data_IF_634978023166
#
_entry.id   IF_634978023166
#
_cell.length_a   1.000
_cell.length_b   1.000
_cell.length_c   1.000
_cell.angle_alpha   90.00
_cell.angle_beta   90.00
_cell.angle_gamma   90.00
#
_symmetry.space_group_name_H-M   'P 1'
#
loop_
_entity.id
_entity.type
_entity.pdbx_description
1 polymer ?
#
# COMPACT_ATOMS: atom_id res chain seq x y z
N UNK A 1 14.63 17.19 5.62
CA UNK A 1 13.60 16.58 5.16
C UNK A 1 13.21 15.17 5.24
N UNK A 2 12.05 14.88 5.79
CA UNK A 2 11.84 13.19 5.86
C UNK A 2 11.38 12.82 4.38
N UNK A 3 11.40 11.98 3.99
CA UNK A 3 10.75 11.30 2.98
C UNK A 3 10.00 9.76 3.52
N UNK A 4 8.74 9.52 2.44
CA UNK A 4 7.88 8.87 2.32
C UNK A 4 7.59 8.21 1.22
N UNK A 5 7.70 6.95 1.21
CA UNK A 5 7.54 6.37 -0.14
C UNK A 5 5.76 6.28 -0.20
N UNK A 6 4.91 6.65 -1.29
CA UNK A 6 4.10 6.26 -0.87
C UNK A 6 3.00 5.52 -2.35
N UNK A 7 2.87 4.13 -1.91
CA UNK A 7 2.69 3.12 -3.31
C UNK A 7 0.94 2.96 -3.78
N UNK A 8 0.48 3.18 -4.48
CA UNK A 8 -0.53 2.74 -4.95
C UNK A 8 -1.45 1.62 -5.50
N UNK A 9 -2.53 1.62 -5.43
CA UNK A 9 -3.05 0.64 -5.40
C UNK A 9 -3.23 -0.20 -6.94
N UNK A 10 -3.96 -1.71 -7.18
CA UNK A 10 -4.12 -2.39 -8.66
C UNK A 10 -4.76 -1.25 -9.46
N UNK A 11 -4.58 -1.11 -10.51
CA UNK A 11 -5.12 0.00 -11.77
C UNK A 11 -5.11 1.03 -11.48
N UNK A 12 -3.73 1.68 -10.60
CA UNK A 12 -3.99 3.12 -10.16
C UNK A 12 -3.08 3.39 -10.91
N UNK A 13 -2.34 4.97 -10.60
CA UNK A 13 -1.49 5.29 -10.91
C UNK A 13 -0.66 6.52 -9.95
N UNK A 14 0.49 6.83 -10.08
CA UNK A 14 1.00 7.86 -8.96
C UNK A 14 0.24 9.07 -8.90
N UNK A 15 -0.22 9.83 -9.82
CA UNK A 15 -0.81 11.17 -9.77
C UNK A 15 -2.25 11.04 -9.47
N UNK A 16 -3.12 9.93 -9.22
CA UNK A 16 -4.33 9.61 -8.76
C UNK A 16 -3.92 9.08 -7.12
N UNK A 17 -3.04 8.72 -6.85
CA UNK A 17 -2.78 8.24 -5.24
C UNK A 17 -2.08 9.83 -4.68
N UNK A 18 -1.41 10.64 -5.58
CA UNK A 18 -0.97 11.71 -4.92
C UNK A 18 -1.80 12.61 -4.70
N UNK A 19 -3.27 12.77 -5.47
CA UNK A 19 -4.33 13.95 -5.14
C UNK A 19 -4.86 13.32 -4.02
N UNK A 20 -5.05 12.04 -3.80
CA UNK A 20 -5.69 11.58 -2.37
C UNK A 20 -5.09 12.09 -0.89
N UNK A 21 -3.39 12.24 -1.09
CA UNK A 21 -2.46 12.11 -0.20
C UNK A 21 -2.41 13.60 -0.12
N UNK A 22 -2.75 14.90 -0.94
CA UNK A 22 -2.78 15.92 -0.75
C UNK A 22 -3.15 16.66 0.00
N UNK A 23 -4.01 16.17 0.84
CA UNK A 23 -4.38 16.57 2.34
C UNK A 23 -3.79 16.55 3.48
N UNK A 24 -3.14 15.16 3.06
CA UNK A 24 -1.91 14.50 4.12
C UNK A 24 -0.75 15.36 4.19
N UNK A 25 -0.15 15.62 3.22
CA UNK A 25 0.79 16.46 2.57
C UNK A 25 1.03 18.17 3.18
N UNK A 26 -0.39 18.13 2.81
CA UNK A 26 -0.31 19.39 3.61
C UNK A 26 -0.36 19.61 5.43
N UNK A 27 -0.65 18.59 5.80
CA UNK A 27 -0.72 18.51 7.35
C UNK A 27 0.76 18.68 7.85
N UNK A 28 1.44 17.52 6.71
CA UNK A 28 3.02 17.05 7.29
C UNK A 28 3.73 18.07 7.07
N UNK A 29 3.57 19.35 6.31
CA UNK A 29 3.94 20.95 5.95
C UNK A 29 5.65 20.62 5.17
N UNK A 30 6.18 21.62 5.33
CA UNK A 30 7.74 21.36 4.34
C UNK A 30 8.73 20.64 4.97
N UNK A 31 8.69 19.50 6.31
CA UNK A 31 9.30 18.90 6.69
C UNK A 31 9.20 18.06 5.76
N UNK A 32 8.30 17.42 5.40
CA UNK A 32 8.14 16.11 4.97
C UNK A 32 7.90 15.90 3.25
N UNK A 33 8.44 15.09 2.64
CA UNK A 33 8.58 15.12 1.41
C UNK A 33 7.94 13.33 1.02
N UNK A 34 6.25 13.94 0.59
CA UNK A 34 5.89 12.19 -0.15
C UNK A 34 6.46 12.48 -1.48
N UNK A 35 7.07 10.67 -1.22
CA UNK A 35 7.34 10.35 -3.07
C UNK A 35 6.18 9.42 -3.85
N UNK A 36 5.86 9.55 -5.15
CA UNK A 36 5.23 8.72 -5.55
C UNK A 36 5.74 7.92 -6.80
N UNK A 37 6.54 6.62 -6.50
CA UNK A 37 6.94 5.95 -7.51
C UNK A 37 5.64 5.49 -8.39
N UNK A 38 5.88 5.40 -9.62
CA UNK A 38 4.30 4.59 -10.44
C UNK A 38 5.10 3.10 -10.44
N UNK A 39 3.89 2.31 -10.35
CA UNK A 39 4.14 0.93 -10.30
C UNK A 39 4.57 0.22 -12.17
N UNK A 40 5.61 -0.08 -11.92
CA UNK A 40 6.12 -0.65 -13.60
C UNK A 40 5.11 -1.50 -14.53
N UNK A 41 4.34 -1.83 -14.19
CA UNK A 41 3.48 -3.00 -14.75
C UNK A 41 2.30 -2.34 -15.54
N UNK A 42 2.25 -2.51 -16.51
CA UNK A 42 1.02 -1.91 -17.25
C UNK A 42 -0.38 -2.67 -16.94
N UNK A 43 -1.50 -2.39 -16.52
CA UNK A 43 -2.62 -3.16 -16.55
C UNK A 43 -3.66 -3.02 -17.91
N UNK A 44 -3.79 -3.69 -18.53
CA UNK A 44 -4.64 -3.53 -19.55
C UNK A 44 -6.27 -3.42 -19.13
N UNK A 45 -6.73 -1.95 -19.68
CA UNK A 45 -7.78 -1.71 -19.63
C UNK A 45 -9.11 -2.70 -19.14
N UNK A 46 -9.07 -3.97 -20.32
CA UNK A 46 -9.90 -5.22 -20.43
C UNK A 46 -9.78 -5.78 -18.87
N UNK A 47 -8.78 -5.73 -18.60
CA UNK A 47 -8.60 -6.38 -17.29
C UNK A 47 -8.96 -6.17 -16.04
N UNK A 48 -9.00 -5.22 -16.02
CA UNK A 48 -9.45 -3.68 -14.83
C UNK A 48 -10.83 -3.75 -14.73
N UNK A 49 -11.37 -4.16 -16.25
CA UNK A 49 -13.15 -3.62 -16.37
C UNK A 49 -13.24 -5.18 -15.93
N UNK A 50 -12.70 -6.67 -16.16
CA UNK A 50 -13.34 -7.55 -16.04
C UNK A 50 -12.95 -7.83 -14.13
N UNK A 51 -11.76 -7.77 -13.48
CA UNK A 51 -11.62 -7.32 -12.33
C UNK A 51 -12.99 -6.52 -11.43
N UNK A 52 -13.29 -5.14 -12.05
CA UNK A 52 -13.99 -4.18 -11.39
C UNK A 52 -15.73 -5.28 -11.38
N UNK A 53 -15.86 -6.14 -12.60
CA UNK A 53 -17.29 -6.69 -13.32
C UNK A 53 -16.88 -7.77 -11.49
N UNK A 54 -15.96 -8.62 -11.56
CA UNK A 54 -15.90 -10.04 -10.88
C UNK A 54 -16.17 -9.42 -9.13
N UNK A 55 -15.68 -8.41 -8.81
CA UNK A 55 -15.98 -8.06 -7.15
C UNK A 55 -16.93 -7.21 -7.28
N UNK A 56 -17.35 -6.85 -8.31
CA UNK A 56 -18.59 -5.42 -8.20
C UNK A 56 -18.21 -4.32 -7.48
N UNK A 57 -16.96 -3.88 -8.07
CA UNK A 57 -16.36 -2.61 -7.60
C UNK A 57 -16.60 -1.84 -8.30
N UNK A 58 -17.36 -0.38 -7.63
CA UNK A 58 -17.42 0.52 -8.24
C UNK A 58 -16.36 1.29 -8.55
N UNK A 59 -15.93 1.56 -9.88
CA UNK A 59 -14.78 2.33 -9.95
C UNK A 59 -15.79 3.78 -9.96
N UNK A 60 -15.02 4.83 -9.84
CA UNK A 60 -15.32 6.09 -9.48
C UNK A 60 -15.70 6.87 -11.04
N UNK A 61 -16.67 7.43 -11.51
CA UNK A 61 -16.90 7.70 -12.68
C UNK A 61 -15.50 8.19 -13.63
N UNK A 62 -15.38 8.05 -14.58
CA UNK A 62 -14.52 8.56 -15.59
C UNK A 62 -13.22 8.22 -15.25
N UNK A 63 -12.85 7.25 -14.95
CA UNK A 63 -11.57 6.55 -14.57
C UNK A 63 -10.98 5.75 -15.28
N UNK A 64 -11.97 4.75 -15.32
CA UNK A 64 -11.50 3.78 -16.38
C UNK A 64 -11.44 4.93 -18.25
N UNK A 65 -9.91 4.76 -18.77
CA UNK A 65 -9.45 5.18 -19.95
C UNK A 65 -8.85 6.84 -19.92
N UNK A 66 -8.82 7.08 -18.80
CA UNK A 66 -8.28 8.48 -18.39
C UNK A 66 -7.01 8.35 -17.90
N UNK A 67 -5.97 7.92 -18.70
CA UNK A 67 -4.38 7.56 -18.43
C UNK A 67 -4.40 6.20 -18.13
N UNK A 68 -3.15 5.92 -18.26
CA UNK A 68 -2.68 4.60 -18.04
C UNK A 68 -3.14 3.84 -16.50
N UNK A 69 -3.36 2.51 -16.42
CA UNK A 69 -3.36 1.89 -15.48
C UNK A 69 -2.70 1.11 -14.63
N UNK A 70 -1.99 0.93 -14.08
CA UNK A 70 -0.61 0.75 -13.46
C UNK A 70 -0.94 -0.59 -12.47
N UNK A 71 0.07 -1.31 -12.06
CA UNK A 71 0.21 -2.63 -10.46
C UNK A 71 1.76 -2.28 -10.13
N UNK A 72 1.75 -3.35 -9.44
CA UNK A 72 3.26 -3.30 -8.88
C UNK A 72 3.13 -5.39 -8.95
N UNK A 73 1.91 -5.78 -9.42
CA UNK A 73 2.40 -7.22 -10.07
C UNK A 73 0.58 -7.76 -10.45
N UNK A 74 0.59 -8.42 -11.09
CA UNK A 74 -0.57 -9.37 -11.70
C UNK A 74 -0.73 -11.03 -11.07
N UNK A 75 -1.92 -10.80 -10.07
CA UNK A 75 -2.57 -12.15 -9.40
C UNK A 75 -2.77 -12.77 -10.38
N UNK A 76 -2.45 -14.31 -10.32
CA UNK A 76 -3.55 -15.73 -11.18
C UNK A 76 -4.35 -15.70 -10.81
N UNK A 77 -5.34 -16.88 -11.18
CA UNK A 77 -6.64 -17.70 -10.52
C UNK A 77 -5.95 -18.44 -9.86
N UNK A 78 -5.08 -19.01 -9.53
CA UNK A 78 -4.11 -20.25 -9.04
C UNK A 78 -4.51 -20.51 -7.51
N UNK A 79 -4.50 -21.19 -6.85
CA UNK A 79 -4.22 -21.61 -4.81
C UNK A 79 -3.37 -21.98 -4.48
N UNK A 80 -2.48 -21.44 -4.15
CA UNK A 80 -2.28 -19.81 -3.99
C UNK A 80 -2.17 -19.48 -5.45
N UNK A 81 -2.33 -18.10 -5.26
CA UNK A 81 -1.95 -17.11 -6.37
C UNK A 81 -0.56 -17.06 -6.82
N UNK A 82 -0.26 -16.85 -7.98
CA UNK A 82 1.07 -16.69 -8.74
C UNK A 82 1.64 -15.16 -8.62
N UNK A 83 2.08 -14.36 -8.04
CA UNK A 83 2.32 -12.42 -8.49
C UNK A 83 3.41 -12.35 -9.61
N UNK A 84 2.77 -12.52 -10.59
CA UNK A 84 3.29 -12.34 -11.54
C UNK A 84 4.70 -10.74 -11.68
N UNK A 85 5.28 -10.88 -12.20
CA UNK A 85 6.18 -9.82 -12.64
C UNK A 85 6.66 -9.10 -10.96
N UNK A 86 6.49 -9.58 -10.30
CA UNK A 86 6.79 -8.98 -8.75
C UNK A 86 8.01 -8.62 -8.37
N UNK A 87 9.09 -9.10 -9.33
CA UNK A 87 10.43 -9.36 -8.81
C UNK A 87 11.05 -7.99 -9.61
N UNK A 88 10.21 -7.84 -10.75
CA UNK A 88 10.66 -6.49 -11.87
C UNK A 88 10.15 -5.29 -10.80
N UNK A 89 9.56 -5.39 -10.04
CA UNK A 89 8.61 -4.04 -9.37
C UNK A 89 9.62 -4.13 -8.03
N UNK A 90 9.74 -4.95 -7.41
CA UNK A 90 10.67 -5.26 -6.51
C UNK A 90 12.08 -4.56 -6.86
N UNK A 91 12.75 -5.12 -8.03
CA UNK A 91 14.25 -4.57 -8.34
C UNK A 91 13.89 -2.94 -8.65
N UNK A 92 12.95 -2.50 -9.27
CA UNK A 92 12.60 -0.95 -9.47
C UNK A 92 12.62 -0.27 -8.07
N UNK A 93 11.84 -1.06 -7.31
CA UNK A 93 11.84 -0.41 -6.06
C UNK A 93 13.17 -0.04 -5.39
N UNK A 94 13.93 -1.08 -5.32
CA UNK A 94 15.20 -0.72 -5.01
C UNK A 94 15.95 -0.36 -5.68
N UNK A 95 15.76 -0.19 -6.68
CA UNK A 95 16.84 1.40 -7.02
C UNK A 95 15.92 2.77 -6.75
N UNK A 96 14.65 2.76 -6.86
CA UNK A 96 14.40 3.70 -6.18
C UNK A 96 14.26 4.42 -4.98
N UNK A 97 14.65 3.50 -3.68
CA UNK A 97 14.94 3.30 -2.24
C UNK A 97 16.59 3.63 -2.80
N UNK A 98 17.68 3.41 -3.30
CA UNK A 98 18.87 3.90 -3.32
C UNK A 98 19.12 4.96 -4.10
N UNK A 99 17.98 5.53 -5.12
CA UNK A 99 18.31 6.63 -5.38
C UNK A 99 17.46 7.93 -4.56
N UNK A 100 17.03 7.49 -4.12
CA UNK A 100 15.83 8.75 -3.06
C UNK A 100 16.28 8.45 -1.46
N UNK A 101 16.77 7.36 -1.00
CA UNK A 101 16.89 7.43 0.21
C UNK A 101 17.60 8.51 0.68
N UNK A 102 17.75 8.48 2.36
CA UNK A 102 17.48 7.43 3.03
C UNK A 102 15.67 7.92 3.20
N UNK A 103 15.03 6.96 3.47
CA UNK A 103 13.72 6.87 3.26
C UNK A 103 13.21 6.21 4.74
N UNK A 104 12.23 7.23 5.09
CA UNK A 104 11.68 7.29 6.51
C UNK A 104 10.63 6.30 6.97
N UNK A 105 9.71 6.32 5.99
CA UNK A 105 8.56 5.31 5.84
C UNK A 105 7.53 4.98 4.67
N UNK A 106 6.85 3.95 4.28
CA UNK A 106 6.06 3.68 3.69
C UNK A 106 4.97 3.69 3.75
N UNK A 107 3.77 4.57 2.55
CA UNK A 107 2.19 4.00 2.88
C UNK A 107 2.05 3.19 1.86
N UNK A 108 1.34 2.22 1.94
CA UNK A 108 0.60 1.77 0.46
C UNK A 108 -0.52 1.73 1.17
N UNK A 109 -1.20 1.79 -0.49
CA UNK A 109 -2.87 1.46 -0.39
C UNK A 109 -3.05 0.02 -1.52
N UNK A 110 -4.12 -0.35 -0.90
CA UNK A 110 -4.84 -1.94 -1.42
C UNK A 110 -3.48 -2.56 -1.79
N UNK A 111 -3.34 -3.31 -3.25
CA UNK A 111 -2.22 -3.74 -3.92
C UNK A 111 -0.87 -3.11 -3.38
N UNK A 112 -0.89 -1.83 -3.27
CA UNK A 112 0.51 -1.18 -2.46
C UNK A 112 0.76 -1.49 -1.51
N UNK A 113 -0.12 -1.58 -0.42
CA UNK A 113 -0.30 -2.27 1.24
C UNK A 113 0.33 -3.42 1.16
N UNK A 114 -0.55 -4.56 0.70
CA UNK A 114 0.62 -5.46 -0.03
C UNK A 114 1.88 -5.44 -0.01
N UNK A 115 2.63 -4.68 -0.75
CA UNK A 115 4.46 -5.11 -1.30
C UNK A 115 4.52 -4.18 -0.57
N UNK A 116 4.17 -3.11 0.59
CA UNK A 116 4.82 -2.88 1.95
C UNK A 116 4.84 -3.81 3.41
N UNK A 117 3.79 -4.53 3.02
CA UNK A 117 4.10 -5.41 4.12
C UNK A 117 5.17 -6.37 3.66
N UNK A 118 5.11 -6.92 2.01
CA UNK A 118 6.53 -7.49 1.69
C UNK A 118 7.84 -6.86 2.09
N UNK A 119 7.57 -5.67 1.88
CA UNK A 119 9.28 -4.46 1.85
C UNK A 119 9.24 -4.61 3.23
N UNK A 120 8.28 -4.88 4.15
CA UNK A 120 8.64 -4.70 5.63
C UNK A 120 9.05 -6.26 5.73
N UNK A 121 8.98 -7.46 5.55
CA UNK A 121 9.01 -8.40 5.70
C UNK A 121 10.51 -8.54 5.29
N UNK A 122 10.30 -8.26 3.80
CA UNK A 122 12.16 -8.57 3.37
C UNK A 122 13.31 -7.41 4.57
N UNK A 123 13.13 -6.21 4.58
CA UNK A 123 13.71 -5.37 5.43
C UNK A 123 14.03 -6.27 6.62
N UNK A 124 13.14 -6.70 7.05
CA UNK A 124 13.21 -8.18 8.53
C UNK A 124 14.16 -9.41 8.07
N UNK A 125 13.93 -9.93 7.02
CA UNK A 125 14.61 -11.19 7.19
C UNK A 125 15.88 -11.43 6.21
N UNK A 126 16.06 -10.18 4.99
CA UNK A 126 17.45 -10.38 4.42
C UNK A 126 18.32 -9.72 5.25
N UNK A 127 19.45 -10.27 5.48
CA UNK A 127 20.98 -9.96 6.00
C UNK A 127 21.72 -8.66 6.00
N UNK A 128 21.13 -7.97 4.80
CA UNK A 128 21.50 -6.79 3.83
C UNK A 128 20.28 -5.85 3.36
N UNK A 129 19.62 -5.65 3.88
CA UNK A 129 18.16 -5.23 3.47
C UNK A 129 17.93 -4.22 2.05
N UNK A 130 17.62 -4.55 0.97
CA UNK A 130 17.45 -3.72 0.26
C UNK A 130 16.79 -2.18 0.16
N UNK A 131 16.00 -2.68 1.20
CA UNK A 131 14.41 -1.31 1.82
C UNK A 131 14.73 -1.34 3.31
N UNK A 132 15.33 0.00 3.27
CA UNK A 132 15.72 0.54 4.73
C UNK A 132 14.64 1.84 4.82
N UNK A 133 13.76 1.84 6.00
CA UNK A 133 12.73 2.58 6.64
C UNK A 133 12.43 1.92 7.89
N UNK A 134 11.60 3.37 8.77
CA UNK A 134 11.45 3.07 10.15
C UNK A 134 10.31 2.25 10.84
N UNK A 135 9.10 2.90 9.52
CA UNK A 135 7.48 2.14 9.90
C UNK A 135 6.84 2.64 8.84
N UNK A 136 5.86 2.10 8.53
CA UNK A 136 4.79 1.44 7.70
C UNK A 136 3.20 1.88 7.88
N UNK A 137 2.57 2.35 6.72
CA UNK A 137 1.27 2.97 7.02
C UNK A 137 0.84 1.82 6.10
N UNK A 138 -0.34 0.90 6.12
CA UNK A 138 -0.97 -0.16 5.85
C UNK A 138 -2.51 0.26 5.25
N UNK A 139 -2.44 0.63 3.79
CA UNK A 139 -4.19 1.20 3.79
C UNK A 139 -4.91 0.53 2.92
N UNK A 140 -5.87 -0.37 3.33
CA UNK A 140 -6.78 -1.13 2.39
C UNK A 140 -6.08 -2.45 2.30
N UNK A 141 -5.27 -3.07 3.07
CA UNK A 141 -4.25 -4.46 2.88
C UNK A 141 -4.61 -5.58 3.13
N UNK A 142 -3.93 -6.67 2.71
CA UNK A 142 -4.02 -8.02 2.92
C UNK A 142 -2.73 -8.59 2.98
N UNK A 143 -2.98 -9.79 3.74
CA UNK A 143 -1.65 -10.54 3.14
C UNK A 143 -1.56 -11.37 2.03
N UNK A 144 -0.51 -10.86 1.91
CA UNK A 144 0.27 -11.79 0.33
C UNK A 144 -0.03 -12.92 -0.12
N UNK A 145 -0.70 -13.84 -0.77
CA UNK A 145 -1.50 -14.77 -1.01
C UNK A 145 -0.25 -15.75 -1.98
N UNK A 146 0.47 -15.05 -2.56
CA UNK A 146 1.67 -16.22 -3.16
C UNK A 146 2.82 -17.00 -2.36
N UNK A 147 2.42 -17.83 -2.30
CA UNK A 147 3.62 -19.37 -1.34
C UNK A 147 4.57 -18.49 -0.75
N UNK A 148 5.45 -18.09 -2.36
CA UNK A 148 6.75 -17.61 -2.17
C UNK A 148 6.83 -16.67 -0.97
N UNK A 149 5.75 -15.62 -0.75
CA UNK A 149 6.31 -14.32 0.48
C UNK A 149 5.31 -14.78 1.85
N UNK A 150 4.25 -15.87 1.69
CA UNK A 150 4.02 -16.56 2.52
C UNK A 150 4.80 -16.77 3.88
N UNK A 151 5.65 -17.41 3.82
CA UNK A 151 6.70 -18.07 4.77
C UNK A 151 7.38 -17.01 5.47
N UNK A 152 7.25 -15.70 4.98
CA UNK A 152 7.88 -14.09 5.60
C UNK A 152 6.82 -13.40 6.63
N UNK A 153 5.63 -14.09 7.05
CA UNK A 153 5.09 -13.53 8.04
C UNK A 153 4.79 -14.65 9.27
N UNK A 154 5.39 -15.85 8.69
CA UNK A 154 5.30 -16.73 9.98
C UNK A 154 5.63 -16.60 11.47
N UNK A 155 6.46 -15.43 11.09
CA UNK A 155 6.68 -14.78 12.90
C UNK A 155 6.12 -13.44 12.23
N UNK A 156 5.86 -12.66 13.49
CA UNK A 156 5.02 -11.48 13.10
C UNK A 156 6.65 -10.73 13.08
N UNK A 157 5.82 -9.60 12.23
CA UNK A 157 6.77 -8.56 12.30
C UNK A 157 7.23 -7.35 13.08
N UNK A 158 8.56 -6.88 13.30
CA UNK A 158 8.17 -5.42 14.83
C UNK A 158 8.89 -4.37 14.03
N UNK A 159 8.51 -4.28 12.75
CA UNK A 159 8.38 -2.85 12.25
C UNK A 159 6.71 -2.05 12.69
N UNK A 160 7.34 -0.85 13.39
CA UNK A 160 5.73 0.24 13.90
C UNK A 160 4.94 0.42 12.12
N UNK A 161 3.95 0.01 12.59
CA UNK A 161 2.96 0.28 11.78
C UNK A 161 1.53 1.10 12.15
N UNK A 162 1.29 1.58 11.23
CA UNK A 162 -0.68 1.51 10.85
C UNK A 162 -1.24 0.82 10.30
N UNK A 163 -2.22 0.48 10.83
CA UNK A 163 -2.91 -0.37 9.61
C UNK A 163 -4.63 0.74 9.79
N UNK A 164 -5.28 0.59 8.71
CA UNK A 164 -6.11 1.87 8.18
C UNK A 164 -7.36 1.03 7.53
N UNK A 165 -8.54 0.61 8.10
CA UNK A 165 -9.58 -0.01 7.40
C UNK A 165 -11.00 0.38 7.52
N UNK A 166 -11.41 0.59 6.05
CA UNK A 166 -13.14 1.27 6.28
C UNK A 166 -13.90 0.05 6.88
N UNK A 167 -14.83 0.95 7.87
CA UNK A 167 -15.93 -0.02 8.20
C UNK A 167 -16.60 -0.05 7.22
N UNK A 168 -17.36 0.24 6.18
CA UNK A 168 -17.79 -0.12 5.31
C UNK A 168 -17.16 -1.20 4.25
N UNK A 169 -16.11 -1.50 4.01
CA UNK A 169 -15.61 -2.62 3.44
C UNK A 169 -16.25 -4.18 3.49
N UNK A 170 -15.97 -5.03 2.81
CA UNK A 170 -16.85 -6.57 2.98
C UNK A 170 -16.10 -7.18 3.74
N UNK A 171 -17.16 -7.63 4.46
CA UNK A 171 -16.59 -8.74 5.34
C UNK A 171 -15.44 -9.89 4.87
N UNK A 172 -15.36 -10.12 4.02
CA UNK A 172 -14.28 -10.60 3.14
C UNK A 172 -12.48 -9.83 3.59
N UNK A 173 -12.86 -8.58 2.95
CA UNK A 173 -11.63 -7.51 3.45
C UNK A 173 -11.24 -7.01 4.49
N UNK A 174 -12.40 -7.03 5.60
CA UNK A 174 -12.27 -6.96 7.18
C UNK A 174 -11.70 -8.57 7.98
N UNK A 175 -11.78 -9.12 7.40
CA UNK A 175 -11.04 -10.36 7.79
C UNK A 175 -9.48 -10.40 7.37
N UNK A 176 -9.47 -9.83 5.99
CA UNK A 176 -8.23 -10.16 5.80
C UNK A 176 -7.26 -8.93 6.02
N UNK A 177 -8.01 -7.95 6.29
CA UNK A 177 -6.99 -6.64 6.84
C UNK A 177 -6.87 -7.36 8.80
N UNK A 178 -7.50 -7.99 9.28
CA UNK A 178 -7.54 -8.73 10.75
C UNK A 178 -6.24 -9.20 10.58
N UNK A 179 -6.34 -10.48 9.50
CA UNK A 179 -4.90 -11.34 9.56
C UNK A 179 -3.61 -10.50 9.22
N UNK A 180 -3.62 -9.09 8.36
CA UNK A 180 -2.51 -8.59 8.15
C UNK A 180 -2.16 -7.75 9.66
N UNK A 181 -3.11 -7.37 9.94
CA UNK A 181 -2.52 -6.98 11.23
C UNK A 181 -2.27 -7.55 12.43
N UNK A 182 -2.45 -9.00 12.41
CA UNK A 182 -1.73 -9.61 13.36
C UNK A 182 -0.49 -10.30 12.78
N UNK A 183 -0.35 -9.87 11.40
CA UNK A 183 1.46 -10.47 11.19
C UNK A 183 2.29 -9.06 11.53
N UNK A 184 1.97 -8.17 12.45
CA UNK A 184 2.79 -7.33 13.11
C UNK A 184 2.32 -6.72 14.51
N UNK A 185 4.01 -6.86 15.09
CA UNK A 185 3.81 -6.82 16.60
C UNK A 185 3.55 -4.79 16.79
N UNK A 186 2.56 -5.56 17.86
CA UNK A 186 2.18 -3.61 18.39
C UNK A 186 1.44 -2.63 17.06
N UNK A 187 0.49 -3.22 16.54
CA UNK A 187 0.13 -2.33 15.06
C UNK A 187 -0.76 -1.69 15.52
N UNK A 188 -0.92 -0.50 15.47
CA UNK A 188 -1.81 0.49 15.73
C UNK A 188 -3.07 0.41 14.32
N UNK A 189 -4.19 0.62 14.56
CA UNK A 189 -5.11 0.26 13.85
C UNK A 189 -6.15 1.92 13.98
N UNK A 190 -6.29 2.03 12.60
CA UNK A 190 -7.41 3.30 12.62
C UNK A 190 -8.37 2.88 11.31
N UNK A 191 -9.93 2.14 12.12
CA UNK A 191 -11.12 2.62 11.60
C UNK A 191 -11.20 3.99 10.68
N UNK A 192 -11.87 4.22 9.37
CA UNK A 192 -12.49 5.04 8.75
C UNK A 192 -13.95 4.62 8.70
N UNK A 193 -14.29 5.80 8.57
CA UNK A 193 -16.25 5.79 7.96
C UNK A 193 -16.50 5.71 6.02
N UNK A 194 -15.39 5.12 5.98
CA UNK A 194 -15.38 4.58 4.37
C UNK A 194 -15.54 3.17 3.98
N UNK A 195 -15.42 2.73 2.84
CA UNK A 195 -15.25 1.26 2.58
C UNK A 195 -13.87 1.58 1.68
N UNK A 196 -13.32 0.68 0.57
CA UNK A 196 -12.47 0.23 0.04
C UNK A 196 -11.68 2.21 -0.54
N UNK A 197 -11.02 3.18 -0.05
CA UNK A 197 -11.14 4.23 -0.14
C UNK A 197 -10.81 5.15 1.01
N UNK A 198 -9.54 5.47 0.92
CA UNK A 198 -9.14 7.12 1.52
C UNK A 198 -10.42 7.68 2.47
N UNK A 199 -9.56 8.45 3.50
CA UNK A 199 -10.79 9.01 4.10
C UNK A 199 -10.70 10.21 3.75
N UNK A 200 -10.96 10.99 2.25
CA UNK A 200 -10.19 12.23 1.49
C UNK A 200 -11.17 12.89 2.35
N UNK A 201 -12.66 12.83 2.29
CA UNK A 201 -13.45 13.65 2.89
C UNK A 201 -13.93 13.55 4.18
N UNK A 202 -13.06 13.08 5.33
CA UNK A 202 -13.30 13.18 6.50
C UNK A 202 -11.72 13.79 7.46
N UNK A 203 -11.58 15.17 7.33
CA UNK A 203 -10.86 15.89 8.07
C UNK A 203 -10.14 15.38 8.92
N UNK A 204 -11.09 14.87 10.05
CA UNK A 204 -10.51 14.32 11.42
C UNK A 204 -10.00 13.14 11.43
N UNK A 205 -9.87 12.00 10.31
CA UNK A 205 -9.62 11.28 9.68
C UNK A 205 -7.53 11.72 8.99
N UNK A 206 -7.98 12.55 8.22
CA UNK A 206 -6.51 12.86 7.98
C UNK A 206 -5.62 13.68 8.62
N UNK A 207 -6.18 13.99 9.74
CA UNK A 207 -5.61 14.84 10.90
C UNK A 207 -5.04 14.24 11.62
N UNK A 208 -5.69 12.62 11.86
CA UNK A 208 -5.23 11.11 12.63
C UNK A 208 -4.00 10.64 11.80
N UNK A 209 -3.86 10.19 10.39
CA UNK A 209 -3.12 10.01 9.51
C UNK A 209 -1.88 10.74 9.80
N UNK A 210 -1.69 12.06 9.79
CA UNK A 210 -0.58 12.95 9.80
C UNK A 210 -0.44 12.88 10.77
N UNK A 211 -0.94 13.07 11.99
CA UNK A 211 -0.54 13.10 13.67
C UNK A 211 0.12 11.61 13.58
N UNK A 212 -0.07 10.84 13.35
CA UNK A 212 0.75 9.29 13.56
C UNK A 212 1.89 9.56 12.91
N UNK A 213 1.87 10.07 11.48
CA UNK A 213 3.48 9.95 10.51
C UNK A 213 4.26 10.74 11.37
N UNK A 214 3.77 11.73 11.70
CA UNK A 214 4.70 13.20 12.82
C UNK A 214 4.81 12.13 13.86
N UNK A 215 4.17 11.44 14.59
CA UNK A 215 4.60 10.61 15.73
C UNK A 215 5.98 9.74 15.60
N UNK A 216 6.26 9.43 14.64
CA UNK A 216 7.42 7.97 13.83
C UNK A 216 8.75 9.11 13.45
N UNK A 217 8.38 10.00 13.90
CA UNK A 217 9.81 10.98 13.41
C UNK A 217 10.71 11.83 14.03
#
# INVERSE_FOLDING_TARGET
MKKIICLHGYSMNSEWLQSWFDLIQQRLGSHYQLLYPQGPIECPTEEVLAMTARFNMMLPEGRIGKGKNWCWYRADEQKPPHYHQIDTALDYLADYFAQHGPIDGVIGWSQGAVMTAILSALKQHEAEPRFDFNWAMLCGGFLPGDSRYRPLFDQPLSLPTLHVTGVKESDFMKKQAAKMNAAFIDAEQLDTPCGHIMPIKYPDHIDKLANWIIKQA
#
